data_IF_573609404676
#
_entry.id   IF_573609404676
#
_cell.length_a   1.000
_cell.length_b   1.000
_cell.length_c   1.000
_cell.angle_alpha   90.00
_cell.angle_beta   90.00
_cell.angle_gamma   90.00
#
_symmetry.space_group_name_H-M   'P 1'
#
loop_
_entity.id
_entity.type
_entity.pdbx_description
1 polymer ?
#
# COMPACT_ATOMS: atom_id res chain seq x y z
N UNK A 1 5.97 -23.09 6.45
CA UNK A 1 6.35 -21.28 6.66
C UNK A 1 4.73 -20.77 6.06
N UNK A 2 4.60 -19.82 6.45
CA UNK A 2 3.42 -19.20 5.92
C UNK A 2 3.56 -18.35 4.59
N UNK A 3 5.05 -17.82 4.94
CA UNK A 3 6.04 -16.62 3.87
C UNK A 3 6.19 -17.40 2.63
N UNK A 4 6.64 -18.44 2.90
CA UNK A 4 6.75 -19.63 1.36
C UNK A 4 5.83 -19.93 0.77
N UNK A 5 3.91 -20.35 1.66
CA UNK A 5 2.56 -20.42 1.04
C UNK A 5 2.43 -19.04 0.12
N UNK A 6 2.92 -18.39 0.80
CA UNK A 6 2.60 -16.61 -0.43
C UNK A 6 2.29 -17.12 -1.59
N UNK A 7 3.31 -18.14 -2.13
CA UNK A 7 3.83 -18.51 -4.01
C UNK A 7 2.22 -18.76 -4.43
N UNK A 8 0.98 -19.03 -3.59
CA UNK A 8 0.09 -19.83 -4.01
C UNK A 8 -1.08 -18.87 -4.57
N UNK A 9 -1.00 -17.70 -4.22
CA UNK A 9 -1.58 -16.26 -4.79
C UNK A 9 -0.43 -15.63 -6.01
N UNK A 10 0.46 -16.34 -6.45
CA UNK A 10 0.54 -16.27 -7.87
C UNK A 10 0.34 -16.81 -9.32
N UNK A 11 -0.26 -16.28 -9.87
CA UNK A 11 -0.73 -16.79 -11.33
C UNK A 11 0.40 -17.97 -11.95
N UNK A 12 1.44 -17.95 -11.97
CA UNK A 12 2.53 -18.86 -12.58
C UNK A 12 3.37 -18.58 -11.13
N UNK A 13 3.43 -19.96 -9.93
CA UNK A 13 4.40 -20.25 -8.95
C UNK A 13 5.51 -20.63 -9.33
N UNK A 14 6.52 -20.09 -8.57
CA UNK A 14 7.99 -20.51 -9.10
C UNK A 14 8.30 -21.93 -8.07
N UNK A 15 7.65 -22.60 -7.41
CA UNK A 15 7.68 -23.61 -7.07
C UNK A 15 6.13 -24.27 -6.59
N UNK A 16 6.20 -25.59 -6.21
CA UNK A 16 4.67 -25.98 -5.43
C UNK A 16 4.46 -26.05 -4.22
N UNK A 17 3.62 -25.14 -3.69
CA UNK A 17 3.26 -24.46 -2.55
C UNK A 17 3.27 -25.93 -1.54
N UNK A 18 2.88 -26.81 -2.05
CA UNK A 18 2.32 -28.41 -1.39
C UNK A 18 3.40 -28.97 -0.63
N UNK A 19 4.33 -29.08 -1.60
CA UNK A 19 5.75 -29.64 -1.31
C UNK A 19 6.51 -29.03 0.26
N UNK A 20 5.98 -27.79 0.49
CA UNK A 20 6.43 -27.00 1.86
C UNK A 20 5.52 -27.72 2.75
N UNK A 21 7.06 -27.93 3.74
CA UNK A 21 6.78 -28.90 5.17
C UNK A 21 6.08 -27.33 6.34
N UNK A 22 6.28 -27.27 7.30
CA UNK A 22 5.68 -26.44 8.59
C UNK A 22 6.90 -26.00 8.88
N UNK A 23 8.12 -27.02 8.99
CA UNK A 23 9.38 -26.88 9.31
C UNK A 23 10.46 -26.31 8.65
N UNK A 24 9.76 -26.21 7.13
CA UNK A 24 11.08 -25.47 6.24
C UNK A 24 10.84 -24.07 6.41
N UNK A 25 12.39 -23.51 5.77
CA UNK A 25 12.70 -22.57 5.59
C UNK A 25 13.44 -22.48 4.36
N UNK A 26 12.82 -20.91 3.40
CA UNK A 26 13.38 -21.05 1.83
C UNK A 26 14.50 -20.24 2.02
N UNK A 27 15.67 -20.59 0.97
CA UNK A 27 16.49 -19.00 1.08
C UNK A 27 16.62 -18.97 -0.42
N UNK A 28 16.62 -17.94 -0.62
CA UNK A 28 17.05 -16.75 -2.15
C UNK A 28 18.59 -16.75 -2.11
N UNK A 29 19.10 -16.81 -2.98
CA UNK A 29 20.84 -16.48 -3.13
C UNK A 29 20.82 -16.06 -4.65
N UNK A 30 21.49 -14.43 -4.63
CA UNK A 30 21.94 -14.33 -5.60
C UNK A 30 23.80 -14.04 -6.15
N UNK A 31 23.78 -14.71 -6.76
CA UNK A 31 25.10 -14.32 -7.35
C UNK A 31 25.86 -13.72 -8.16
N UNK A 32 26.84 -12.78 -8.20
CA UNK A 32 27.73 -11.21 -9.22
C UNK A 32 28.77 -11.97 -9.30
N UNK A 33 29.27 -12.38 -10.62
CA UNK A 33 30.64 -12.35 -11.29
C UNK A 33 31.18 -11.67 -12.33
N UNK A 34 32.17 -11.76 -12.69
CA UNK A 34 32.73 -10.78 -13.58
C UNK A 34 33.16 -11.60 -15.08
N UNK A 35 32.68 -12.65 -15.01
CA UNK A 35 33.11 -13.65 -16.06
C UNK A 35 31.86 -14.85 -16.05
N UNK A 36 31.74 -15.07 -17.26
CA UNK A 36 30.88 -16.26 -17.45
C UNK A 36 31.36 -17.72 -16.90
N UNK A 37 32.43 -17.72 -17.33
CA UNK A 37 33.45 -19.05 -16.27
C UNK A 37 33.19 -19.54 -14.73
N UNK A 38 33.12 -17.82 -14.18
CA UNK A 38 32.63 -18.18 -12.69
C UNK A 38 31.12 -18.41 -12.55
N UNK A 39 30.74 -17.71 -13.06
CA UNK A 39 29.02 -18.28 -12.91
C UNK A 39 28.87 -20.21 -13.20
N UNK A 40 29.64 -20.47 -14.49
CA UNK A 40 29.15 -21.74 -14.88
C UNK A 40 29.89 -22.64 -13.71
N UNK A 41 30.68 -22.03 -13.14
CA UNK A 41 31.13 -23.42 -11.73
C UNK A 41 30.24 -22.76 -10.62
N UNK A 42 29.66 -21.97 -10.35
CA UNK A 42 28.42 -21.67 -9.10
C UNK A 42 27.26 -22.54 -9.84
N UNK A 43 27.13 -22.62 -10.91
CA UNK A 43 25.77 -23.00 -11.24
C UNK A 43 26.14 -24.46 -11.34
N UNK A 44 27.52 -25.27 -11.38
CA UNK A 44 27.64 -26.22 -11.57
C UNK A 44 27.97 -26.99 -9.83
N UNK A 45 28.52 -26.12 -9.24
CA UNK A 45 28.77 -26.92 -7.33
C UNK A 45 27.76 -26.88 -6.36
N UNK A 46 26.97 -25.79 -6.57
CA UNK A 46 26.15 -25.11 -5.79
C UNK A 46 24.79 -26.40 -5.74
N UNK A 47 24.69 -26.77 -6.56
CA UNK A 47 23.47 -28.03 -6.22
C UNK A 47 24.18 -29.40 -5.53
N UNK A 48 25.23 -29.64 -5.86
CA UNK A 48 26.27 -30.34 -4.55
C UNK A 48 26.43 -29.96 -3.50
N UNK A 49 27.19 -28.65 -3.42
CA UNK A 49 27.31 -27.90 -1.63
C UNK A 49 25.88 -28.47 -0.99
N UNK A 50 24.86 -27.53 -1.24
CA UNK A 50 23.19 -27.41 -0.98
C UNK A 50 22.59 -28.89 -0.10
N UNK A 51 22.82 -29.95 -1.61
CA UNK A 51 22.65 -31.54 -1.38
C UNK A 51 23.32 -31.95 0.19
N UNK A 52 24.92 -31.74 0.32
CA UNK A 52 25.70 -32.36 1.49
C UNK A 52 25.31 -31.78 2.45
N UNK A 53 24.52 -30.68 2.53
CA UNK A 53 24.27 -29.80 4.16
C UNK A 53 22.11 -30.25 4.10
N UNK A 54 22.03 -31.19 2.97
CA UNK A 54 20.49 -31.67 3.54
C UNK A 54 19.63 -30.51 2.77
N UNK A 55 20.01 -29.44 2.14
CA UNK A 55 18.91 -28.73 1.49
C UNK A 55 18.34 -29.24 0.05
N UNK A 56 16.78 -29.20 0.40
CA UNK A 56 16.36 -29.66 -0.82
C UNK A 56 16.06 -28.83 -2.13
N UNK A 57 16.32 -28.49 -3.06
CA UNK A 57 16.25 -27.40 -4.07
C UNK A 57 15.27 -27.49 -5.10
N UNK A 58 14.50 -26.85 -4.38
CA UNK A 58 13.05 -26.96 -5.05
C UNK A 58 13.18 -25.25 -6.34
N UNK A 59 13.95 -25.41 -6.79
CA UNK A 59 14.24 -24.51 -7.97
C UNK A 59 15.70 -24.33 -8.26
N UNK A 60 16.19 -24.78 -8.98
CA UNK A 60 17.89 -24.60 -9.61
C UNK A 60 18.27 -22.89 -9.94
N UNK A 61 19.70 -22.78 -9.80
CA UNK A 61 20.00 -21.70 -10.33
C UNK A 61 19.79 -21.19 -11.49
N UNK A 62 19.66 -19.89 -12.03
CA UNK A 62 18.82 -19.47 -12.79
C UNK A 62 19.59 -18.00 -13.80
N UNK A 63 20.08 -17.95 -14.88
CA UNK A 63 20.65 -16.38 -15.26
C UNK A 63 19.12 -16.31 -16.06
N UNK A 64 18.01 -16.67 -16.15
CA UNK A 64 17.04 -15.96 -16.99
C UNK A 64 16.45 -14.81 -16.16
N UNK A 65 16.60 -13.67 -17.04
CA UNK A 65 16.54 -12.49 -16.22
C UNK A 65 15.06 -12.68 -15.97
N UNK A 66 13.35 -12.85 -17.02
CA UNK A 66 12.15 -13.02 -16.39
C UNK A 66 11.97 -13.84 -14.63
N UNK A 67 12.80 -14.72 -14.82
CA UNK A 67 12.45 -15.55 -13.98
C UNK A 67 13.24 -15.02 -12.20
N UNK A 68 14.35 -14.64 -12.73
CA UNK A 68 15.07 -13.76 -11.89
C UNK A 68 14.24 -12.85 -11.52
N UNK A 69 13.76 -11.93 -11.99
CA UNK A 69 12.69 -11.14 -11.40
C UNK A 69 11.66 -11.24 -10.55
N UNK A 70 11.24 -12.26 -11.03
CA UNK A 70 9.80 -13.74 -10.67
C UNK A 70 10.37 -13.60 -8.98
N UNK A 71 11.72 -14.61 -9.30
CA UNK A 71 11.97 -15.04 -7.82
C UNK A 71 12.43 -13.57 -6.36
N UNK A 72 12.84 -12.47 -7.50
CA UNK A 72 12.97 -11.06 -6.33
C UNK A 72 11.80 -10.50 -6.35
N UNK A 73 10.81 -10.44 -6.78
CA UNK A 73 9.27 -10.18 -6.80
C UNK A 73 8.77 -11.14 -5.79
N UNK A 74 8.97 -12.22 -5.43
CA UNK A 74 8.20 -13.09 -4.78
C UNK A 74 9.14 -12.88 -2.95
N UNK A 75 10.55 -12.39 -3.07
CA UNK A 75 10.90 -12.12 -1.66
C UNK A 75 10.23 -10.11 -1.17
N UNK A 76 10.38 -9.54 -2.20
CA UNK A 76 9.55 -8.29 -1.78
C UNK A 76 8.08 -8.43 -1.55
N UNK A 77 7.29 -9.73 -2.05
CA UNK A 77 6.02 -9.29 -2.07
C UNK A 77 5.54 -9.86 -1.10
N UNK A 78 6.29 -10.61 0.16
CA UNK A 78 6.07 -10.99 1.26
C UNK A 78 5.19 -9.78 2.67
N UNK A 79 5.61 -8.76 2.77
CA UNK A 79 5.57 -8.32 3.21
C UNK A 79 4.09 -7.42 2.64
N UNK A 80 3.94 -7.20 1.25
CA UNK A 80 2.19 -7.03 0.74
C UNK A 80 1.79 -8.57 1.26
N UNK A 81 1.99 -9.42 0.82
CA UNK A 81 0.98 -10.57 0.91
C UNK A 81 0.24 -10.54 2.64
N UNK A 82 1.01 -10.19 3.73
CA UNK A 82 0.12 -10.01 4.97
C UNK A 82 -0.94 -8.99 4.85
N UNK A 83 0.01 -7.74 4.00
CA UNK A 83 -1.17 -6.91 4.19
C UNK A 83 -2.35 -7.41 3.07
N UNK A 84 -2.72 -7.89 1.98
CA UNK A 84 -3.45 -8.73 1.52
C UNK A 84 -4.47 -9.59 1.95
N UNK A 85 -3.78 -10.09 2.69
CA UNK A 85 -4.22 -11.68 3.79
C UNK A 85 -5.20 -11.00 5.17
N UNK A 86 -4.64 -9.83 5.93
CA UNK A 86 -5.46 -9.25 6.80
C UNK A 86 -6.90 -8.99 7.03
N UNK A 87 -7.22 -9.15 8.07
CA UNK A 87 -8.58 -8.69 8.47
C UNK A 87 -8.33 -7.22 7.93
N UNK A 88 -9.70 -6.60 7.21
CA UNK A 88 -10.08 -5.14 7.15
C UNK A 88 -10.40 -4.50 8.76
N UNK A 89 -9.86 -3.38 8.73
CA UNK A 89 -9.55 -2.41 10.08
C UNK A 89 -8.31 -2.65 10.69
N UNK A 90 -7.78 -3.93 10.39
CA UNK A 90 -6.40 -3.50 11.38
C UNK A 90 -5.37 -3.43 10.31
N UNK A 91 -3.79 -3.05 11.62
CA UNK A 91 -2.68 -2.53 11.01
C UNK A 91 -2.00 -3.69 10.47
N UNK A 92 -0.74 -3.52 9.71
CA UNK A 92 0.35 -4.20 10.03
C UNK A 92 1.53 -3.93 10.84
N UNK A 93 1.90 -4.92 11.51
CA UNK A 93 3.14 -4.38 12.18
C UNK A 93 4.33 -5.24 11.80
N UNK A 94 5.48 -4.64 11.65
CA UNK A 94 6.76 -4.74 11.38
C UNK A 94 7.99 -4.94 12.60
N UNK A 95 8.55 -6.27 12.54
CA UNK A 95 9.44 -6.03 14.07
C UNK A 95 10.61 -6.23 12.78
N UNK A 96 11.93 -5.87 13.42
CA UNK A 96 12.91 -6.18 12.84
C UNK A 96 14.28 -6.60 13.77
N UNK A 97 14.83 -7.48 13.62
CA UNK A 97 15.50 -8.00 14.84
C UNK A 97 16.67 -8.66 14.02
N UNK A 98 18.35 -8.41 15.02
CA UNK A 98 18.81 -8.88 14.52
C UNK A 98 19.55 -10.22 15.34
N UNK A 99 20.36 -11.12 14.80
CA UNK A 99 20.85 -12.24 16.02
C UNK A 99 21.76 -12.81 14.86
N UNK A 100 22.80 -13.15 16.07
CA UNK A 100 23.72 -14.06 15.45
C UNK A 100 23.54 -15.36 14.53
N UNK A 101 23.86 -15.09 13.26
CA UNK A 101 23.22 -16.37 11.79
C UNK A 101 23.06 -17.81 12.33
N UNK A 102 24.06 -18.18 13.18
CA UNK A 102 24.20 -19.66 13.87
C UNK A 102 23.12 -19.93 14.83
N UNK A 103 22.23 -19.03 15.41
CA UNK A 103 21.37 -19.05 15.71
C UNK A 103 19.79 -18.92 15.58
N UNK A 104 19.55 -18.30 14.07
CA UNK A 104 18.79 -18.58 13.30
C UNK A 104 17.82 -19.29 13.85
N UNK A 105 17.86 -20.94 13.44
CA UNK A 105 16.78 -22.01 13.61
C UNK A 105 16.67 -21.75 14.75
N UNK A 106 17.08 -22.06 16.09
CA UNK A 106 16.41 -21.78 17.00
C UNK A 106 15.70 -20.18 17.85
N UNK A 107 15.74 -19.12 17.14
CA UNK A 107 15.14 -17.87 17.59
C UNK A 107 13.77 -18.20 16.82
N UNK A 108 14.05 -18.80 15.43
CA UNK A 108 12.70 -18.64 14.47
C UNK A 108 11.92 -19.75 15.24
N UNK A 109 12.23 -20.89 15.44
CA UNK A 109 11.27 -21.41 16.44
C UNK A 109 10.86 -20.88 17.93
N UNK A 110 11.47 -20.17 18.64
CA UNK A 110 10.96 -19.66 19.63
C UNK A 110 10.58 -18.53 19.57
N UNK A 111 10.38 -17.29 18.53
CA UNK A 111 9.87 -16.23 17.74
C UNK A 111 8.24 -16.98 17.50
N UNK A 112 8.64 -18.23 16.55
CA UNK A 112 6.77 -19.05 16.33
C UNK A 112 6.17 -19.48 17.68
N UNK A 113 6.63 -19.49 18.70
CA UNK A 113 6.31 -20.28 20.20
C UNK A 113 5.52 -18.68 21.01
N UNK A 114 6.11 -17.77 20.53
CA UNK A 114 5.91 -16.07 20.48
C UNK A 114 4.78 -15.78 20.37
N UNK A 115 4.76 -16.00 18.76
CA UNK A 115 3.99 -15.77 17.74
C UNK A 115 2.36 -16.55 18.44
N UNK A 116 2.64 -17.92 18.66
CA UNK A 116 1.28 -18.57 19.15
C UNK A 116 0.78 -18.23 20.32
N UNK A 117 1.64 -18.09 21.11
CA UNK A 117 0.99 -17.25 22.79
C UNK A 117 0.08 -15.96 22.83
N UNK A 118 0.70 -15.12 21.38
CA UNK A 118 -0.09 -14.03 21.68
C UNK A 118 -0.73 -14.32 20.03
N UNK A 119 -0.88 -15.25 19.55
CA UNK A 119 -2.12 -15.29 18.60
C UNK A 119 -2.53 -14.49 16.73
N UNK A 120 -1.01 -14.81 16.80
CA UNK A 120 -0.02 -14.13 15.46
C UNK A 120 -0.40 -15.36 14.22
N UNK A 121 -1.20 -15.64 14.34
CA UNK A 121 -1.26 -16.66 13.79
C UNK A 121 -0.88 -16.52 11.73
N UNK A 122 -1.04 -15.28 11.60
CA UNK A 122 -0.97 -14.80 9.79
C UNK A 122 0.96 -14.17 9.98
N UNK A 123 1.80 -14.52 10.96
CA UNK A 123 2.94 -13.97 10.84
C UNK A 123 3.61 -14.42 10.14
N UNK A 124 4.37 -13.85 9.33
CA UNK A 124 5.30 -13.73 8.33
C UNK A 124 6.73 -13.64 9.03
N UNK A 125 7.42 -14.74 8.73
CA UNK A 125 9.10 -14.20 8.84
C UNK A 125 10.45 -14.36 8.06
N UNK A 126 10.97 -13.46 7.73
CA UNK A 126 11.72 -13.53 6.48
C UNK A 126 13.12 -12.89 6.92
N UNK A 127 13.41 -12.00 6.12
CA UNK A 127 14.88 -11.42 6.10
C UNK A 127 16.16 -11.76 5.51
N UNK A 128 16.88 -11.42 5.98
CA UNK A 128 18.58 -10.91 5.55
C UNK A 128 19.64 -12.02 6.09
N UNK A 129 19.20 -13.33 5.75
CA UNK A 129 19.53 -14.57 6.44
C UNK A 129 21.41 -14.80 7.18
N UNK A 130 21.50 -14.17 6.34
CA UNK A 130 23.55 -13.96 6.22
C UNK A 130 23.78 -13.55 7.03
N UNK A 131 23.20 -11.67 7.37
CA UNK A 131 23.69 -11.01 8.44
C UNK A 131 23.02 -10.96 9.48
N UNK A 132 22.05 -12.22 9.73
CA UNK A 132 21.37 -12.09 11.20
C UNK A 132 20.21 -11.53 11.17
N UNK A 133 19.77 -10.73 10.12
CA UNK A 133 18.70 -10.18 9.91
C UNK A 133 17.16 -10.68 10.02
N UNK A 134 16.20 -10.85 11.23
CA UNK A 134 14.85 -11.29 10.34
C UNK A 134 14.01 -10.25 11.02
N UNK A 135 12.61 -9.66 9.61
CA UNK A 135 11.84 -9.06 9.80
C UNK A 135 10.84 -10.28 10.10
N UNK A 136 9.70 -9.43 11.26
CA UNK A 136 8.33 -10.15 11.74
C UNK A 136 7.41 -8.99 11.25
N UNK A 137 6.51 -9.95 10.49
CA UNK A 137 5.06 -8.61 10.44
C UNK A 137 3.85 -10.11 10.24
N UNK A 138 3.20 -9.08 10.49
CA UNK A 138 1.61 -9.74 11.19
C UNK A 138 0.66 -8.28 11.00
N UNK A 139 -0.66 -8.88 10.99
CA UNK A 139 -1.34 -7.56 11.03
C UNK A 139 -2.27 -8.08 12.52
N UNK A 140 -2.27 -6.67 12.94
CA UNK A 140 -2.51 -6.08 14.06
C UNK A 140 -3.74 -5.06 14.32
N UNK A 141 -5.10 -5.60 15.33
CA UNK A 141 -6.13 -4.57 15.75
C UNK A 141 -5.61 -3.78 16.38
N UNK A 142 -5.30 -2.20 16.11
CA UNK A 142 -5.43 -1.18 17.35
C UNK A 142 -6.56 -0.55 17.71
N UNK A 143 -7.73 -0.82 16.81
CA UNK A 143 -8.68 -0.47 17.80
C UNK A 143 -9.43 -1.22 18.40
N UNK A 144 -8.86 -2.26 19.31
CA UNK A 144 -9.24 -2.89 20.60
C UNK A 144 -8.17 -2.95 21.52
N UNK A 145 -8.37 -2.84 22.75
CA UNK A 145 -7.62 -3.25 24.33
C UNK A 145 -7.21 -4.07 24.16
N UNK A 146 -7.66 -5.48 23.44
CA UNK A 146 -7.10 -6.94 24.01
C UNK A 146 -5.99 -6.70 22.66
N UNK A 147 -6.16 -5.98 21.22
CA UNK A 147 -5.24 -6.16 20.61
C UNK A 147 -3.64 -5.20 20.76
N UNK A 148 -4.24 -3.90 21.35
CA UNK A 148 -3.08 -3.06 22.25
C UNK A 148 -2.22 -4.25 23.15
N UNK A 149 -2.83 -4.96 24.02
CA UNK A 149 -2.15 -5.85 24.74
C UNK A 149 -1.35 -6.99 24.90
N UNK A 150 -1.91 -7.59 23.47
CA UNK A 150 -1.20 -8.41 22.60
C UNK A 150 -0.03 -7.94 22.56
N UNK A 151 -0.16 -6.83 21.06
CA UNK A 151 1.10 -5.92 20.80
C UNK A 151 2.28 -5.66 21.92
N UNK A 152 1.93 -5.10 22.86
CA UNK A 152 2.67 -4.98 24.32
C UNK A 152 3.30 -5.92 24.51
N UNK A 153 2.72 -7.23 24.75
CA UNK A 153 3.09 -8.02 25.20
C UNK A 153 4.38 -9.29 24.18
N UNK A 154 4.09 -8.83 22.84
CA UNK A 154 4.49 -9.50 21.65
C UNK A 154 6.12 -9.08 21.93
N UNK A 155 5.97 -7.02 21.61
CA UNK A 155 7.30 -6.78 21.99
C UNK A 155 7.80 -7.19 23.26
N UNK A 156 7.48 -7.07 24.44
CA UNK A 156 8.49 -7.70 25.87
C UNK A 156 9.01 -8.99 25.67
N UNK A 157 8.05 -10.34 25.38
CA UNK A 157 8.72 -11.24 24.67
C UNK A 157 9.95 -11.30 23.84
N UNK A 158 9.78 -10.61 22.72
CA UNK A 158 10.90 -10.41 21.66
C UNK A 158 12.14 -9.69 22.19
N UNK A 159 11.74 -8.67 22.96
CA UNK A 159 12.79 -8.44 23.73
C UNK A 159 13.83 -8.94 24.86
N UNK A 160 12.92 -9.83 25.69
CA UNK A 160 13.14 -10.82 26.50
C UNK A 160 14.04 -11.83 25.47
N UNK A 161 13.28 -12.63 24.56
CA UNK A 161 14.23 -13.57 23.55
C UNK A 161 15.44 -12.92 23.15
N UNK A 162 15.28 -11.36 22.67
CA UNK A 162 16.26 -10.49 21.85
C UNK A 162 17.74 -10.89 22.62
N UNK A 163 17.18 -10.08 23.66
CA UNK A 163 18.26 -9.26 24.83
C UNK A 163 18.88 -10.38 25.37
N UNK A 164 18.11 -11.00 26.15
CA UNK A 164 18.07 -11.90 27.40
C UNK A 164 18.98 -13.36 27.15
N UNK A 165 18.47 -13.31 25.89
CA UNK A 165 18.58 -15.15 25.63
C UNK A 165 19.80 -15.64 24.34
N UNK A 166 19.77 -14.17 23.46
CA UNK A 166 20.32 -14.45 22.49
C UNK A 166 21.78 -13.20 22.15
N UNK A 167 21.55 -12.16 23.13
CA UNK A 167 22.52 -11.08 23.44
C UNK A 167 22.48 -10.49 21.90
N UNK A 168 21.08 -11.01 20.76
CA UNK A 168 20.80 -9.75 19.64
C UNK A 168 20.09 -8.30 20.10
N UNK A 169 20.23 -7.54 18.61
CA UNK A 169 19.47 -6.63 18.70
C UNK A 169 18.08 -6.66 18.36
N UNK A 170 17.57 -5.45 18.63
CA UNK A 170 16.14 -5.43 18.69
C UNK A 170 15.63 -3.98 17.45
N UNK A 171 16.92 -4.06 16.73
CA UNK A 171 16.84 -3.45 15.66
C UNK A 171 18.03 -3.29 14.84
N UNK A 172 17.69 -3.73 13.52
CA UNK A 172 18.63 -3.71 12.34
C UNK A 172 18.67 -2.83 11.42
N UNK A 173 17.41 -2.36 10.50
CA UNK A 173 17.73 -1.65 9.37
C UNK A 173 16.80 -0.57 9.68
N UNK A 174 15.86 -0.72 10.48
CA UNK A 174 14.24 0.08 10.46
C UNK A 174 14.78 1.13 11.50
N UNK A 175 15.57 1.57 12.50
CA UNK A 175 15.90 1.77 13.62
C UNK A 175 14.51 1.78 14.81
N UNK A 176 14.93 2.87 15.45
CA UNK A 176 14.57 2.83 16.86
C UNK A 176 12.84 2.97 16.96
N UNK A 177 12.83 4.65 16.49
CA UNK A 177 11.31 4.70 16.39
C UNK A 177 10.46 4.84 17.49
N UNK A 178 9.35 5.41 17.65
CA UNK A 178 8.75 5.21 18.65
C UNK A 178 8.58 3.75 19.19
N UNK A 179 8.15 2.81 18.56
CA UNK A 179 8.08 1.36 18.88
C UNK A 179 9.31 1.40 19.74
N UNK A 180 10.48 1.08 19.33
CA UNK A 180 11.55 0.76 20.00
C UNK A 180 12.08 1.70 21.27
N UNK A 181 11.92 2.66 21.23
CA UNK A 181 12.54 4.05 21.97
C UNK A 181 12.18 3.27 23.77
N UNK A 182 11.21 2.87 24.23
CA UNK A 182 11.01 2.55 25.70
C UNK A 182 11.91 1.25 26.10
N UNK A 183 12.57 0.48 24.65
CA UNK A 183 13.18 -0.48 25.14
C UNK A 183 14.97 -0.11 24.52
N UNK A 184 15.00 0.41 24.85
CA UNK A 184 16.86 1.62 24.52
C UNK A 184 17.38 1.21 25.65
N UNK A 185 17.04 1.54 26.43
CA UNK A 185 17.56 1.21 27.96
C UNK A 185 17.78 -0.12 28.31
N UNK A 186 17.18 -0.92 27.74
CA UNK A 186 16.91 -2.09 28.23
C UNK A 186 17.96 -3.25 27.53
N UNK A 187 18.56 -2.49 26.15
CA UNK A 187 18.72 -3.32 24.70
C UNK A 187 20.46 -2.51 25.56
N UNK A 188 20.71 -1.20 25.34
CA UNK A 188 22.07 -1.07 25.49
C UNK A 188 22.19 -0.39 27.08
N UNK A 189 21.59 -1.36 28.31
CA UNK A 189 21.96 -0.93 29.63
C UNK A 189 21.85 0.63 29.79
N UNK A 190 21.94 1.07 31.40
CA UNK A 190 21.83 1.92 31.48
C UNK A 190 23.31 3.27 31.29
N UNK A 191 24.07 2.92 31.17
CA UNK A 191 25.22 3.49 31.57
C UNK A 191 25.29 4.47 29.85
N UNK A 192 25.13 3.42 28.74
CA UNK A 192 25.35 3.86 27.33
C UNK A 192 23.94 4.75 26.93
N UNK A 193 22.52 4.43 28.16
CA UNK A 193 21.79 5.05 27.28
C UNK A 193 21.83 6.52 27.87
N UNK A 194 22.10 6.37 29.54
CA UNK A 194 22.80 7.86 29.69
C UNK A 194 23.85 8.80 28.74
N UNK A 195 24.68 8.48 28.39
CA UNK A 195 25.50 9.01 27.25
C UNK A 195 24.63 9.51 26.37
N UNK A 196 23.69 8.38 25.67
CA UNK A 196 23.02 9.24 24.62
C UNK A 196 21.99 10.19 25.21
N UNK A 197 21.31 10.08 26.07
CA UNK A 197 20.79 11.37 26.85
C UNK A 197 21.96 12.67 26.57
N UNK A 198 22.75 12.54 27.07
CA UNK A 198 23.93 13.53 27.54
C UNK A 198 24.11 14.33 25.95
N UNK A 199 24.34 13.65 25.46
CA UNK A 199 24.38 13.69 23.60
C UNK A 199 23.54 14.37 22.80
N UNK A 200 21.74 14.19 23.51
CA UNK A 200 21.24 14.51 22.81
C UNK A 200 20.65 15.84 23.84
N UNK A 201 20.88 15.80 24.67
CA UNK A 201 20.67 17.61 25.61
C UNK A 201 21.95 18.46 25.20
N UNK A 202 23.04 17.90 24.27
CA UNK A 202 23.53 18.94 24.14
C UNK A 202 23.76 19.39 22.74
N UNK A 203 22.83 18.79 21.67
CA UNK A 203 22.37 19.24 20.58
C UNK A 203 21.31 19.77 20.45
N UNK A 204 20.40 19.47 21.46
CA UNK A 204 18.96 20.25 21.25
C UNK A 204 18.69 20.00 22.74
N UNK A 205 19.09 21.22 23.68
CA UNK A 205 18.58 21.50 25.12
C UNK A 205 17.10 21.73 24.98
N UNK A 206 16.52 22.16 23.89
CA UNK A 206 14.82 22.17 24.26
C UNK A 206 14.27 21.32 24.16
N UNK A 207 15.13 20.50 23.40
CA UNK A 207 14.17 18.92 22.84
C UNK A 207 13.31 19.13 21.94
N UNK A 208 13.61 20.09 21.25
CA UNK A 208 12.08 20.48 20.06
C UNK A 208 12.68 19.42 19.14
N UNK A 209 13.77 18.95 18.65
CA UNK A 209 14.05 17.69 17.46
C UNK A 209 13.72 16.29 17.51
N UNK A 210 12.58 15.86 17.04
CA UNK A 210 11.68 14.65 17.43
C UNK A 210 11.96 13.82 18.96
N UNK A 211 11.21 14.71 19.77
CA UNK A 211 10.52 14.10 20.75
C UNK A 211 10.41 12.91 20.86
N UNK A 212 10.61 11.73 21.80
CA UNK A 212 10.19 10.56 22.01
C UNK A 212 10.39 9.22 20.75
N UNK A 213 11.05 9.93 19.52
CA UNK A 213 11.97 9.12 18.53
C UNK A 213 12.63 8.32 19.03
N UNK A 214 13.52 8.58 18.77
CA UNK A 214 15.01 7.93 19.69
C UNK A 214 15.15 7.23 20.50
N UNK A 215 15.18 8.40 21.62
CA UNK A 215 14.78 8.05 22.94
C UNK A 215 13.58 8.39 23.97
N UNK A 216 13.20 8.13 24.91
CA UNK A 216 12.29 8.75 25.54
C UNK A 216 12.13 7.97 27.38
N UNK A 217 11.36 8.46 28.02
CA UNK A 217 11.69 8.63 29.49
C UNK A 217 10.38 7.78 29.30
N UNK A 218 9.09 7.53 28.79
CA UNK A 218 7.79 7.05 28.62
C UNK A 218 8.02 5.74 28.18
N UNK A 219 8.41 4.51 29.21
CA UNK A 219 8.45 3.04 29.16
C UNK A 219 7.31 2.44 28.75
N UNK A 220 5.93 3.42 28.04
CA UNK A 220 4.65 2.81 27.28
C UNK A 220 4.38 3.19 26.24
N UNK A 221 5.59 4.26 25.78
CA UNK A 221 5.26 4.69 24.47
C UNK A 221 4.98 3.83 23.41
N UNK A 222 5.42 3.09 23.22
CA UNK A 222 4.59 2.01 21.96
C UNK A 222 3.33 1.06 21.79
N UNK A 223 2.72 1.74 23.23
CA UNK A 223 1.51 1.52 23.41
C UNK A 223 0.77 2.74 23.71
N UNK A 224 1.17 4.00 23.06
CA UNK A 224 0.41 4.99 22.75
C UNK A 224 0.09 5.72 21.58
N UNK A 225 -0.54 6.93 21.30
CA UNK A 225 -0.95 7.38 20.30
C UNK A 225 -1.19 6.21 19.09
N UNK A 226 -1.28 5.03 18.49
CA UNK A 226 -1.64 4.37 18.20
C UNK A 226 -2.73 4.42 17.14
N UNK A 227 -1.87 4.17 15.55
CA UNK A 227 -3.07 4.87 14.51
C UNK A 227 -4.28 3.63 14.08
N UNK A 228 -5.28 4.14 15.03
CA UNK A 228 -6.49 3.43 14.43
C UNK A 228 -6.95 2.84 12.97
N UNK A 229 -7.62 1.93 12.39
CA UNK A 229 -7.69 1.48 11.39
C UNK A 229 -9.17 1.24 11.10
N UNK A 230 -10.26 2.74 10.93
CA UNK A 230 -11.49 2.26 11.03
C UNK A 230 -11.93 2.10 9.28
N UNK A 231 -12.57 1.18 9.09
CA UNK A 231 -13.71 0.45 7.60
C UNK A 231 -13.95 1.77 7.15
N UNK A 232 -13.85 2.45 5.64
CA UNK A 232 -14.44 3.00 5.18
C UNK A 232 -15.28 2.87 3.94
N UNK A 233 -14.55 1.93 2.99
CA UNK A 233 -15.23 1.15 1.78
C UNK A 233 -14.27 -0.15 1.51
N UNK A 234 -15.17 -1.28 1.28
CA UNK A 234 -14.35 -2.36 0.68
C UNK A 234 -13.18 -2.42 -0.18
N UNK A 235 -13.03 -1.67 -1.12
CA UNK A 235 -12.92 -1.46 -2.00
C UNK A 235 -11.23 -0.91 -1.89
N UNK A 236 -10.71 -0.26 -0.60
CA UNK A 236 -9.53 0.38 -0.25
C UNK A 236 -9.32 -0.17 1.08
N UNK A 237 -9.71 -1.02 1.92
CA UNK A 237 -9.80 -1.21 3.23
C UNK A 237 -8.47 -2.19 3.58
N UNK A 238 -8.43 -2.65 2.76
CA UNK A 238 -6.86 -3.93 2.44
C UNK A 238 -5.89 -2.58 2.17
N UNK A 239 -5.90 -1.57 2.35
CA UNK A 239 -4.88 -0.56 2.22
C UNK A 239 -3.85 -0.27 3.50
N UNK A 240 -2.42 -0.71 3.56
CA UNK A 240 -1.89 -0.62 4.57
C UNK A 240 -1.10 0.72 4.48
N UNK A 241 -1.11 1.71 3.80
CA UNK A 241 -0.93 3.11 3.55
C UNK A 241 0.84 3.08 3.23
N UNK A 242 1.41 1.98 2.39
CA UNK A 242 2.75 2.24 1.77
C UNK A 242 3.01 3.05 0.86
N UNK A 243 2.33 3.80 0.14
CA UNK A 243 2.44 4.74 -0.97
C UNK A 243 2.75 4.47 -2.18
N UNK A 244 3.00 3.13 -2.39
CA UNK A 244 3.68 2.24 -4.07
C UNK A 244 2.54 3.08 -4.72
N UNK A 245 0.98 3.50 -4.51
CA UNK A 245 0.30 3.94 -5.74
C UNK A 245 0.61 5.75 -5.86
N UNK A 246 1.46 6.36 -5.09
CA UNK A 246 1.42 7.72 -5.03
C UNK A 246 2.31 8.14 -6.88
N UNK A 247 3.24 7.29 -7.06
CA UNK A 247 4.38 8.19 -7.99
C UNK A 247 3.29 7.87 -9.67
N UNK A 248 2.64 6.99 -9.34
CA UNK A 248 1.66 6.99 -10.79
C UNK A 248 0.30 7.59 -10.84
N UNK A 249 0.09 7.86 -9.85
CA UNK A 249 -1.10 8.95 -9.43
C UNK A 249 -1.38 10.45 -10.30
N UNK A 250 -1.96 10.38 -11.00
CA UNK A 250 -2.00 11.97 -12.46
C UNK A 250 -2.40 13.29 -11.02
N UNK A 251 -3.00 13.07 -10.44
CA UNK A 251 -3.10 13.96 -9.35
C UNK A 251 -1.83 14.59 -8.79
N UNK A 252 -0.66 13.50 -8.58
CA UNK A 252 0.46 13.95 -7.89
C UNK A 252 1.28 15.00 -7.68
N UNK A 253 1.64 16.05 -6.71
CA UNK A 253 1.65 17.16 -6.99
C UNK A 253 0.53 18.41 -7.53
N UNK A 254 -0.57 17.78 -7.77
CA UNK A 254 -1.61 18.98 -7.48
C UNK A 254 -2.41 18.94 -5.97
N UNK A 255 -2.97 17.57 -5.93
CA UNK A 255 -3.54 17.26 -4.80
C UNK A 255 -3.64 16.27 -4.18
N UNK A 256 -4.32 15.51 -3.32
CA UNK A 256 -4.26 14.30 -2.60
C UNK A 256 -3.74 13.13 -3.53
N UNK A 257 -2.89 12.27 -3.52
CA UNK A 257 -2.66 10.76 -3.66
C UNK A 257 -3.62 9.84 -3.27
N UNK A 258 -3.84 8.66 -4.13
CA UNK A 258 -4.52 7.49 -3.80
C UNK A 258 -4.71 7.43 -2.18
N UNK A 259 -3.37 6.55 -1.74
CA UNK A 259 -3.18 6.63 -0.16
C UNK A 259 -3.39 7.73 0.54
N UNK A 260 -3.28 9.10 0.19
CA UNK A 260 -3.63 10.55 1.05
C UNK A 260 -5.69 10.41 1.21
N UNK A 261 -6.09 10.08 0.34
CA UNK A 261 -7.55 10.28 -0.14
C UNK A 261 -8.32 8.91 1.02
N UNK A 262 -7.51 7.71 0.58
CA UNK A 262 -7.53 6.69 1.47
C UNK A 262 -7.56 7.16 3.18
N UNK A 263 -6.27 7.82 3.66
CA UNK A 263 -5.72 8.16 4.92
C UNK A 263 -7.09 9.55 5.47
N UNK A 264 -7.12 10.65 4.02
CA UNK A 264 -8.79 11.49 4.85
C UNK A 264 -9.56 10.60 5.17
N UNK A 265 -10.17 9.81 4.30
CA UNK A 265 -11.26 8.89 4.18
C UNK A 265 -11.25 8.63 5.79
N UNK A 266 -10.34 7.70 6.13
CA UNK A 266 -10.11 7.38 7.58
C UNK A 266 -10.39 8.11 8.18
N UNK A 267 -9.94 8.99 8.61
CA UNK A 267 -9.62 10.10 9.35
C UNK A 267 -11.65 10.99 9.92
N UNK A 268 -11.55 11.27 8.42
CA UNK A 268 -13.24 11.17 8.31
C UNK A 268 -14.08 10.47 9.47
N UNK A 269 -13.89 9.31 9.37
CA UNK A 269 -14.83 8.13 9.59
C UNK A 269 -14.54 8.08 11.21
N UNK A 270 -13.47 8.48 11.64
CA UNK A 270 -12.80 8.34 13.08
C UNK A 270 -13.49 9.81 13.85
N UNK A 271 -13.41 10.73 13.10
CA UNK A 271 -14.36 11.85 13.44
C UNK A 271 -15.83 12.22 13.50
N UNK A 272 -16.26 10.96 12.86
CA UNK A 272 -17.92 11.46 12.40
C UNK A 272 -18.65 11.91 13.39
N UNK A 273 -18.60 11.68 14.27
CA UNK A 273 -19.26 11.65 16.05
C UNK A 273 -19.06 12.96 16.33
N UNK A 274 -17.71 13.64 16.07
CA UNK A 274 -17.44 14.66 17.18
C UNK A 274 -18.10 15.65 16.71
N UNK A 275 -19.22 16.17 17.36
CA UNK A 275 -19.82 17.64 17.03
C UNK A 275 -19.15 19.23 17.70
N UNK A 276 -18.25 18.73 17.76
CA UNK A 276 -16.84 20.18 17.51
C UNK A 276 -16.79 20.67 16.27
N UNK A 277 -16.40 19.33 15.05
CA UNK A 277 -16.07 19.66 13.77
C UNK A 277 -17.44 20.03 12.79
N UNK A 278 -17.37 20.96 12.12
CA UNK A 278 -18.44 21.08 11.07
C UNK A 278 -17.72 20.07 9.99
N UNK A 279 -18.90 18.64 9.84
CA UNK A 279 -18.75 17.20 8.89
C UNK A 279 -18.84 17.96 7.63
N UNK A 280 -19.97 19.02 7.32
CA UNK A 280 -20.37 19.45 6.27
C UNK A 280 -19.55 20.50 5.18
N UNK A 281 -18.99 20.88 5.88
CA UNK A 281 -17.76 22.28 5.35
C UNK A 281 -16.63 21.24 5.59
N UNK A 282 -16.40 20.49 6.20
CA UNK A 282 -14.79 19.84 6.13
C UNK A 282 -15.02 18.98 4.58
N UNK A 283 -16.39 18.29 4.26
CA UNK A 283 -16.50 17.57 2.85
C UNK A 283 -16.57 18.50 2.00
N UNK A 284 -17.04 19.79 2.00
CA UNK A 284 -17.07 20.65 1.25
C UNK A 284 -15.46 21.21 0.65
N UNK A 285 -14.79 21.13 1.32
CA UNK A 285 -13.26 21.86 1.50
C UNK A 285 -12.67 20.80 0.86
N UNK A 286 -12.60 19.44 1.14
CA UNK A 286 -11.81 18.01 0.86
C UNK A 286 -12.43 17.99 -0.51
N UNK A 287 -13.75 18.44 -1.09
CA UNK A 287 -14.16 17.39 -2.37
C UNK A 287 -13.10 17.79 -3.61
N UNK A 288 -12.80 19.00 -3.60
CA UNK A 288 -11.72 19.45 -4.64
C UNK A 288 -10.77 18.33 -4.99
N UNK A 289 -9.76 18.40 -3.73
CA UNK A 289 -8.81 17.48 -3.45
C UNK A 289 -9.35 15.91 -3.47
N UNK A 290 -10.03 15.42 -2.61
CA UNK A 290 -10.60 14.21 -2.40
C UNK A 290 -11.17 13.67 -3.60
N UNK A 291 -12.02 14.32 -4.56
CA UNK A 291 -12.77 13.57 -5.52
C UNK A 291 -12.57 14.17 -7.21
N UNK A 292 -12.51 15.56 -6.93
CA UNK A 292 -12.60 16.13 -8.41
C UNK A 292 -11.13 15.79 -8.85
N UNK A 293 -10.44 16.02 -8.94
CA UNK A 293 -9.36 16.28 -9.25
C UNK A 293 -8.51 14.30 -9.56
N UNK A 294 -9.33 13.40 -8.85
CA UNK A 294 -9.10 12.13 -8.89
C UNK A 294 -9.75 11.85 -10.58
N UNK A 295 -8.63 11.36 -11.60
CA UNK A 295 -9.38 11.03 -12.45
C UNK A 295 -10.08 9.67 -12.99
N UNK A 296 -9.83 9.07 -11.62
CA UNK A 296 -10.72 7.84 -11.67
C UNK A 296 -10.21 6.33 -12.58
N UNK A 297 -9.06 6.63 -13.32
CA UNK A 297 -8.64 5.79 -14.29
C UNK A 297 -8.18 4.50 -13.46
N UNK A 298 -7.52 4.38 -12.26
CA UNK A 298 -7.02 3.29 -11.57
C UNK A 298 -5.73 2.54 -11.99
N UNK A 299 -5.04 3.68 -12.50
CA UNK A 299 -3.22 3.21 -12.65
C UNK A 299 -2.56 2.98 -11.31
N UNK A 300 -3.51 3.50 -10.37
CA UNK A 300 -2.83 3.87 -8.95
C UNK A 300 -3.14 2.25 -8.62
N UNK A 301 -3.93 0.95 -9.41
CA UNK A 301 -4.05 -0.44 -9.09
C UNK A 301 -2.17 -0.79 -9.46
N UNK A 302 -2.39 -1.09 -10.71
CA UNK A 302 -1.12 -1.47 -11.15
C UNK A 302 0.08 -1.34 -10.23
N UNK A 303 0.41 0.05 -9.34
CA UNK A 303 1.58 -0.13 -8.72
C UNK A 303 1.26 -0.88 -7.02
N UNK A 304 -0.22 -1.25 -7.19
CA UNK A 304 -0.74 -0.97 -5.70
C UNK A 304 -0.36 -2.89 -5.48
N UNK A 305 0.62 -3.31 -4.38
CA UNK A 305 0.80 -4.71 -3.96
C UNK A 305 -0.35 -5.70 -3.75
N UNK A 306 -1.23 -4.92 -3.17
CA UNK A 306 -2.55 -5.24 -2.73
C UNK A 306 -3.78 -5.50 -3.48
N UNK A 307 -3.72 -4.66 -5.01
CA UNK A 307 -4.62 -4.73 -5.99
C UNK A 307 -5.74 -3.62 -5.71
N UNK A 308 -5.15 -2.72 -5.14
CA UNK A 308 -6.28 -1.52 -5.05
C UNK A 308 -6.69 -0.54 -6.05
N UNK A 309 -7.78 -0.54 -6.09
CA UNK A 309 -8.62 0.85 -7.25
C UNK A 309 -8.51 1.97 -6.34
N UNK A 310 -7.91 3.03 -6.06
CA UNK A 310 -9.12 4.34 -5.69
C UNK A 310 -10.06 4.65 -6.21
N UNK A 311 -9.63 4.43 -7.84
CA UNK A 311 -10.44 5.06 -8.86
C UNK A 311 -12.11 4.95 -8.71
N UNK A 312 -12.10 2.94 -8.28
CA UNK A 312 -13.31 2.57 -7.99
C UNK A 312 -13.96 3.58 -6.37
N UNK A 313 -13.06 3.57 -5.85
CA UNK A 313 -13.59 3.97 -4.39
C UNK A 313 -14.19 5.81 -4.88
N UNK A 314 -13.26 6.15 -5.55
CA UNK A 314 -14.02 7.79 -5.85
C UNK A 314 -14.90 7.38 -6.63
N UNK A 315 -15.49 6.70 -7.78
CA UNK A 315 -17.00 6.49 -8.26
C UNK A 315 -17.65 6.02 -7.35
N UNK A 316 -17.37 5.53 -6.38
CA UNK A 316 -18.69 5.34 -4.96
C UNK A 316 -18.54 6.50 -4.70
N UNK A 317 -17.87 7.70 -4.20
CA UNK A 317 -18.46 8.81 -3.38
C UNK A 317 -19.29 9.60 -4.77
N UNK A 318 -18.84 9.53 -5.94
CA UNK A 318 -19.19 10.67 -7.20
C UNK A 318 -21.06 10.02 -7.06
N UNK A 319 -21.01 8.37 -7.18
CA UNK A 319 -22.14 7.97 -7.28
C UNK A 319 -23.06 7.96 -6.03
N UNK A 320 -22.85 8.42 -4.90
CA UNK A 320 -23.85 8.59 -3.41
C UNK A 320 -23.98 10.34 -3.92
N UNK A 321 -23.29 11.19 -4.24
CA UNK A 321 -23.72 12.71 -4.50
C UNK A 321 -24.65 12.73 -5.81
N UNK A 322 -24.76 11.77 -6.74
CA UNK A 322 -25.83 12.00 -7.56
C UNK A 322 -27.52 11.87 -7.12
N UNK A 323 -27.86 13.15 -8.23
CA UNK A 323 -29.48 13.19 -7.23
C UNK A 323 -30.56 12.01 -7.86
N UNK A 324 -31.64 11.44 -7.81
CA UNK A 324 -32.15 10.52 -8.33
C UNK A 324 -32.57 10.81 -9.67
N UNK A 325 -33.18 11.83 -9.93
CA UNK A 325 -33.23 12.48 -11.39
C UNK A 325 -31.80 12.45 -12.14
N UNK A 326 -30.81 12.65 -12.06
CA UNK A 326 -29.29 12.59 -12.72
C UNK A 326 -29.27 10.93 -12.69
N UNK A 327 -29.57 9.99 -12.05
CA UNK A 327 -29.22 8.83 -12.12
C UNK A 327 -30.01 7.88 -13.46
N UNK A 328 -31.25 8.44 -13.38
CA UNK A 328 -32.31 8.31 -13.70
C UNK A 328 -31.93 8.97 -15.64
N UNK A 329 -31.44 9.92 -15.77
CA UNK A 329 -31.19 9.90 -16.89
C UNK A 329 -30.17 9.38 -17.42
N UNK A 330 -28.65 9.76 -16.58
CA UNK A 330 -27.64 8.54 -17.19
C UNK A 330 -28.03 7.16 -17.52
N UNK A 331 -28.79 6.71 -16.76
CA UNK A 331 -29.52 4.96 -17.18
C UNK A 331 -30.65 4.97 -18.49
N UNK A 332 -31.02 6.25 -18.61
CA UNK A 332 -31.83 6.68 -19.89
C UNK A 332 -30.89 6.50 -20.85
N UNK A 333 -29.49 7.43 -20.75
CA UNK A 333 -28.58 7.50 -22.42
C UNK A 333 -27.81 5.98 -22.56
N UNK A 334 -27.78 5.53 -21.21
CA UNK A 334 -26.67 4.27 -21.47
C UNK A 334 -27.75 3.52 -22.43
N UNK A 335 -29.00 3.34 -21.74
CA UNK A 335 -30.37 2.61 -22.79
C UNK A 335 -30.52 2.78 -23.91
N UNK A 336 -30.69 4.20 -23.97
CA UNK A 336 -30.70 5.06 -25.36
C UNK A 336 -29.51 5.30 -26.20
N UNK A 337 -28.19 4.94 -26.22
CA UNK A 337 -26.81 5.47 -26.44
C UNK A 337 -26.86 6.05 -28.40
N UNK A 338 -27.30 4.39 -28.61
CA UNK A 338 -27.61 4.59 -30.31
C UNK A 338 -27.92 6.34 -30.99
N UNK A 339 -29.39 5.93 -29.82
CA UNK A 339 -30.43 7.71 -30.30
C UNK A 339 -30.01 8.72 -28.85
N UNK A 340 -28.89 8.62 -28.74
CA UNK A 340 -28.83 10.03 -28.02
C UNK A 340 -27.78 10.48 -28.93
N UNK A 341 -26.64 9.43 -29.61
CA UNK A 341 -25.48 9.78 -30.41
C UNK A 341 -26.06 10.38 -31.63
N UNK A 342 -27.10 10.01 -32.43
CA UNK A 342 -27.37 10.14 -32.88
C UNK A 342 -27.75 11.67 -33.17
N UNK A 343 -28.81 12.00 -32.29
CA UNK A 343 -29.43 13.32 -31.96
C UNK A 343 -27.96 14.29 -31.78
N UNK A 344 -26.92 14.22 -30.96
CA UNK A 344 -26.12 14.92 -30.58
C UNK A 344 -25.41 15.16 -31.49
N UNK A 345 -24.91 14.36 -32.50
CA UNK A 345 -24.80 14.63 -34.05
C UNK A 345 -24.88 15.49 -35.10
N UNK A 346 -27.06 14.97 -35.04
CA UNK A 346 -27.67 15.94 -35.87
C UNK A 346 -27.45 17.13 -35.19
N UNK A 347 -27.39 17.60 -34.25
CA UNK A 347 -27.30 18.81 -33.73
C UNK A 347 -25.97 19.57 -33.65
N UNK A 348 -25.10 18.75 -33.44
CA UNK A 348 -23.64 19.21 -34.26
C UNK A 348 -23.29 19.71 -35.69
N UNK A 349 -24.01 18.76 -36.29
CA UNK A 349 -24.21 18.99 -37.69
C UNK A 349 -25.64 20.56 -38.20
N UNK A 350 -26.18 20.82 -37.55
CA UNK A 350 -26.73 22.10 -37.63
C UNK A 350 -26.52 22.97 -37.44
N UNK A 351 -25.85 22.71 -36.01
CA UNK A 351 -24.95 23.93 -35.58
C UNK A 351 -23.66 24.30 -36.41
N UNK A 352 -22.61 23.64 -37.42
CA UNK A 352 -22.11 23.65 -38.11
C UNK A 352 -22.44 24.19 -39.49
N UNK A 353 -23.85 23.78 -39.74
CA UNK A 353 -24.65 24.46 -40.95
C UNK A 353 -24.96 25.79 -40.57
N UNK A 354 -25.61 26.34 -39.46
CA UNK A 354 -25.31 27.67 -39.09
C UNK A 354 -24.08 28.63 -38.93
N UNK A 355 -23.02 28.24 -38.40
CA UNK A 355 -21.58 28.88 -38.30
C UNK A 355 -21.53 29.06 -39.85
N UNK A 356 -21.74 28.41 -40.51
CA UNK A 356 -21.17 28.55 -42.16
C UNK A 356 -21.81 29.59 -42.97
N UNK A 357 -23.51 29.33 -42.74
CA UNK A 357 -24.50 30.26 -43.76
C UNK A 357 -24.74 31.66 -42.62
N UNK A 358 -24.48 31.36 -41.55
CA UNK A 358 -25.35 32.62 -40.52
C UNK A 358 -24.19 33.40 -39.86
N UNK A 359 -23.11 32.68 -39.88
CA UNK A 359 -21.99 33.15 -39.06
C UNK A 359 -21.98 32.51 -37.25
N UNK A 360 -21.19 32.50 -36.77
CA UNK A 360 -20.93 32.38 -34.82
C UNK A 360 -21.44 32.80 -34.29
N UNK A 361 -21.83 34.19 -34.48
CA UNK A 361 -22.87 34.89 -33.45
C UNK A 361 -24.02 34.31 -32.47
N UNK A 362 -24.75 33.71 -33.53
CA UNK A 362 -26.20 33.05 -32.90
C UNK A 362 -25.90 31.83 -32.46
N UNK A 363 -25.01 30.67 -32.44
CA UNK A 363 -24.56 29.52 -31.70
C UNK A 363 -23.81 29.87 -30.87
N UNK A 364 -22.96 30.54 -31.03
CA UNK A 364 -22.50 31.32 -29.49
C UNK A 364 -23.25 32.07 -28.21
N UNK A 365 -24.31 32.62 -28.80
CA UNK A 365 -25.08 33.50 -27.84
C UNK A 365 -25.89 32.21 -27.01
N UNK A 366 -26.74 31.54 -28.06
CA UNK A 366 -27.47 30.73 -27.28
C UNK A 366 -26.66 29.55 -26.47
N UNK A 367 -25.60 29.05 -26.78
CA UNK A 367 -24.77 28.34 -25.92
C UNK A 367 -24.44 29.22 -24.85
N UNK A 368 -23.88 29.91 -24.92
CA UNK A 368 -23.72 31.05 -23.64
C UNK A 368 -24.99 31.26 -22.40
N UNK A 369 -26.34 31.45 -23.31
CA UNK A 369 -27.65 31.85 -22.61
C UNK A 369 -27.96 30.37 -21.46
N UNK A 370 -27.61 29.14 -22.50
CA UNK A 370 -28.17 27.96 -22.14
C UNK A 370 -26.62 27.45 -20.92
N UNK A 371 -25.53 27.57 -21.09
CA UNK A 371 -24.69 27.74 -20.21
C UNK A 371 -24.95 28.25 -18.90
N UNK A 372 -25.32 29.60 -18.94
CA UNK A 372 -25.60 30.84 -17.92
C UNK A 372 -26.69 29.66 -16.88
N UNK A 373 -28.20 29.41 -17.78
CA UNK A 373 -29.01 29.40 -17.59
C UNK A 373 -28.98 27.19 -16.67
N UNK A 374 -27.71 26.83 -16.97
CA UNK A 374 -27.14 25.47 -16.92
C UNK A 374 -26.08 25.77 -15.73
N UNK A 375 -25.77 26.97 -14.82
CA UNK A 375 -25.11 27.14 -13.59
C UNK A 375 -23.07 25.90 -14.36
N UNK A 376 -22.89 26.60 -15.65
CA UNK A 376 -22.03 26.03 -16.32
C UNK A 376 -21.98 24.69 -16.71
N UNK A 377 -22.60 24.35 -17.06
CA UNK A 377 -22.41 22.69 -16.93
C UNK A 377 -22.72 22.39 -18.31
N UNK A 378 -23.27 23.17 -19.60
CA UNK A 378 -23.35 22.85 -20.79
C UNK A 378 -22.09 23.69 -21.61
N UNK A 379 -21.38 22.98 -22.67
CA UNK A 379 -20.08 24.03 -22.86
C UNK A 379 -20.72 25.02 -23.93
N UNK A 380 -19.87 26.17 -24.12
CA UNK A 380 -19.95 26.94 -24.93
C UNK A 380 -19.67 26.70 -26.42
N UNK A 381 -20.78 27.00 -27.35
CA UNK A 381 -20.34 26.87 -29.02
C UNK A 381 -19.01 27.58 -29.10
N UNK A 382 -17.88 26.86 -29.72
CA UNK A 382 -16.33 26.92 -30.12
C UNK A 382 -16.34 26.96 -31.77
N UNK A 383 -15.70 27.86 -32.21
CA UNK A 383 -15.69 28.09 -34.54
C UNK A 383 -15.45 26.84 -34.38
N UNK A 384 -13.74 26.39 -33.91
CA UNK A 384 -12.87 25.36 -33.95
C UNK A 384 -13.17 24.21 -33.28
N UNK A 385 -14.97 23.47 -33.01
CA UNK A 385 -15.49 22.44 -32.87
C UNK A 385 -15.24 21.72 -34.84
N UNK A 386 -14.34 20.52 -34.63
CA UNK A 386 -14.79 19.83 -36.12
C UNK A 386 -15.77 19.24 -36.40
N UNK A 387 -16.43 19.09 -37.33
CA UNK A 387 -18.00 18.81 -37.65
C UNK A 387 -17.76 17.32 -37.08
N UNK A 388 -18.88 16.86 -37.08
CA UNK A 388 -19.28 15.21 -36.63
C UNK A 388 -18.40 14.43 -37.33
N UNK A 389 -17.62 13.19 -36.84
CA UNK A 389 -16.69 12.33 -37.83
C UNK A 389 -17.94 11.53 -38.26
N UNK A 390 -17.58 11.26 -39.77
CA UNK A 390 -17.82 10.23 -40.20
C UNK A 390 -18.46 8.64 -39.38
N UNK A 391 -19.65 8.02 -39.48
CA UNK A 391 -19.71 6.57 -38.68
C UNK A 391 -19.09 6.20 -38.85
N UNK A 392 -18.20 5.84 -38.06
CA UNK A 392 -17.34 4.38 -38.58
C UNK A 392 -18.16 3.37 -38.38
N UNK A 393 -17.94 2.64 -39.48
CA UNK A 393 -19.11 1.22 -39.51
C UNK A 393 -18.01 0.52 -38.73
N UNK A 394 -18.62 -0.54 -38.20
CA UNK A 394 -17.68 -1.50 -37.08
C UNK A 394 -16.89 -2.89 -38.33
N UNK A 395 -17.31 -2.61 -39.60
CA UNK A 395 -16.97 -3.08 -40.97
C UNK A 395 -15.29 -1.98 -41.26
N UNK A 396 -15.23 -1.39 -40.64
CA UNK A 396 -13.78 -0.34 -40.98
C UNK A 396 -12.45 -0.89 -40.01
N UNK A 397 -12.61 -1.44 -39.15
CA UNK A 397 -11.99 -1.77 -38.10
C UNK A 397 -11.41 -3.17 -38.67
N UNK A 398 -10.95 -3.74 -39.42
CA UNK A 398 -10.32 -5.56 -39.47
C UNK A 398 -9.12 -5.21 -39.46
#
# INVERSE_FOLDING_TARGET
>A
DASLRTVQYLKTPPFDPKIIRTDMAGLLFEFQEYNQHSIDKLVKNIPIELQKVGCVLSFGPTEDEATRIQLWNLRKGLYPTVGAMREKGTSVITEDLCYHYNDLPEVVKELRIICQKWRYDDSVIFGHAKEGNLHFAASMDFNSSDGVKRFDGLLKDMAELTVDKFNGSLKAEHGTGRNMAPFVEYEWGGELYQIMWKIKQNADPEGILNPDVLLTKDQKLHIKNLKPIPIVDDSVDLCVECGFCEPVCPSAGLSLTPRQRIVIARELRLNEKDTRINQKKLLEDIDYNSNETCAADGLCEIMCPVNINTGNFVKTLRKDSHSKAGNWCVAWIQNHFKFTQSVLRGLITITHWWSKFIGDSIPHMLSKVLNKATNRSTPIWNKNLSPPPVSLHASEFK
#
